data_IF_325323010437
#
_entry.id   IF_325323010437
#
_cell.length_a   1.000
_cell.length_b   1.000
_cell.length_c   1.000
_cell.angle_alpha   90.00
_cell.angle_beta   90.00
_cell.angle_gamma   90.00
#
_symmetry.space_group_name_H-M   'P 1'
#
loop_
_entity.id
_entity.type
_entity.pdbx_description
1 polymer ?
#
# COMPACT_ATOMS: atom_id res chain seq x y z
N UNK A 1 6.51 23.67 -23.16
CA UNK A 1 6.93 23.67 -21.93
C UNK A 1 6.06 23.83 -21.29
N UNK A 2 6.28 23.33 -20.27
CA UNK A 2 5.34 23.01 -19.00
C UNK A 2 4.78 24.58 -18.47
N UNK A 3 3.60 25.21 -18.80
CA UNK A 3 3.40 26.04 -17.94
C UNK A 3 3.68 26.23 -16.26
N UNK A 4 3.12 26.81 -15.62
CA UNK A 4 3.69 27.30 -14.01
C UNK A 4 2.66 26.53 -13.19
N UNK A 5 1.25 26.35 -13.71
CA UNK A 5 0.53 25.58 -13.05
C UNK A 5 0.41 24.12 -12.74
N UNK A 6 0.83 23.53 -14.12
CA UNK A 6 1.55 22.08 -14.73
C UNK A 6 2.51 21.87 -14.20
N UNK A 7 3.70 22.75 -13.74
CA UNK A 7 4.10 22.43 -12.54
C UNK A 7 4.26 22.39 -11.24
N UNK A 8 3.45 23.30 -11.03
CA UNK A 8 3.02 23.04 -9.32
C UNK A 8 1.65 21.62 -9.04
N UNK A 9 1.25 21.41 -10.26
CA UNK A 9 0.45 20.51 -10.02
C UNK A 9 1.37 18.88 -9.67
N UNK A 10 1.92 18.51 -10.91
CA UNK A 10 3.16 17.87 -10.82
C UNK A 10 3.70 17.80 -9.49
N UNK A 11 4.69 18.68 -8.64
CA UNK A 11 4.94 18.39 -7.80
C UNK A 11 4.21 18.02 -6.47
N UNK A 12 2.73 18.63 -6.60
CA UNK A 12 1.74 18.26 -5.32
C UNK A 12 1.60 16.96 -5.33
N UNK A 13 1.45 16.62 -6.90
CA UNK A 13 1.09 14.81 -6.97
C UNK A 13 2.57 14.12 -6.46
N UNK A 14 3.70 14.30 -6.93
CA UNK A 14 4.60 13.84 -6.17
C UNK A 14 4.76 14.14 -4.91
N UNK A 15 4.26 14.92 -4.27
CA UNK A 15 4.28 15.02 -2.49
C UNK A 15 3.57 14.01 -2.26
N UNK A 16 1.80 14.29 -2.93
CA UNK A 16 0.50 13.23 -2.33
C UNK A 16 1.32 11.72 -2.33
N UNK A 17 1.89 11.32 -3.46
CA UNK A 17 2.46 9.89 -4.11
C UNK A 17 3.40 9.76 -3.18
N UNK A 18 4.42 10.36 -2.70
CA UNK A 18 5.27 9.77 -1.71
C UNK A 18 4.66 9.90 -0.03
N UNK A 19 3.85 11.00 -0.11
CA UNK A 19 3.68 10.42 1.35
C UNK A 19 2.81 9.31 1.93
N UNK A 20 1.70 9.40 0.68
CA UNK A 20 1.00 7.95 0.63
C UNK A 20 1.63 6.69 0.51
N UNK A 21 2.42 6.72 0.01
CA UNK A 21 3.59 5.69 -0.60
C UNK A 21 4.08 4.90 1.02
N UNK A 22 4.31 6.14 1.65
CA UNK A 22 4.80 5.61 3.36
C UNK A 22 3.72 4.82 3.90
N UNK A 23 2.54 5.38 4.05
CA UNK A 23 1.27 4.91 4.68
C UNK A 23 1.13 3.54 3.97
N UNK A 24 0.94 3.41 2.85
CA UNK A 24 0.76 1.89 2.38
C UNK A 24 2.02 1.20 2.82
N UNK A 25 2.95 1.20 2.43
CA UNK A 25 3.72 0.94 2.83
C UNK A 25 3.60 -0.07 4.12
N UNK A 26 3.39 0.63 5.05
CA UNK A 26 3.23 0.20 6.40
C UNK A 26 1.70 -0.90 6.44
N UNK A 27 1.25 -0.12 5.83
CA UNK A 27 -0.07 -1.61 6.10
C UNK A 27 0.56 -2.86 5.42
N UNK A 28 0.93 -2.58 4.39
CA UNK A 28 1.45 -3.70 3.31
C UNK A 28 2.33 -4.56 4.26
N UNK A 29 3.51 -3.89 5.26
CA UNK A 29 4.48 -4.83 6.09
C UNK A 29 3.20 -5.64 6.96
N UNK A 30 2.37 -4.71 7.57
CA UNK A 30 1.93 -5.21 8.32
C UNK A 30 0.28 -6.43 7.91
N UNK A 31 0.08 -5.91 6.82
CA UNK A 31 -0.59 -7.18 6.28
C UNK A 31 -0.31 -8.00 5.87
N UNK A 32 0.90 -8.10 5.23
CA UNK A 32 1.84 -8.96 5.04
C UNK A 32 2.04 -10.23 6.00
N UNK A 33 2.14 -9.68 7.40
CA UNK A 33 2.80 -10.44 8.58
C UNK A 33 2.01 -11.99 8.61
N UNK A 34 0.95 -12.21 8.66
CA UNK A 34 -0.24 -12.97 8.92
C UNK A 34 0.34 -14.11 7.61
N UNK A 35 0.05 -14.10 6.39
CA UNK A 35 0.55 -14.73 5.64
C UNK A 35 1.96 -15.36 5.46
N UNK A 36 2.47 -14.29 5.87
CA UNK A 36 4.24 -15.24 6.10
C UNK A 36 4.06 -15.84 6.84
N UNK A 37 3.82 -15.82 8.37
CA UNK A 37 3.42 -16.72 9.49
C UNK A 37 2.63 -17.90 8.74
N UNK A 38 2.47 -17.72 8.39
CA UNK A 38 0.82 -19.06 7.57
C UNK A 38 2.23 -20.43 6.61
N UNK A 39 2.95 -19.28 5.96
CA UNK A 39 3.60 -20.04 5.27
C UNK A 39 5.33 -20.39 5.49
N UNK A 40 5.54 -20.03 6.72
CA UNK A 40 6.86 -20.39 7.69
C UNK A 40 6.83 -21.23 8.42
N UNK A 41 5.60 -21.28 9.16
CA UNK A 41 5.29 -22.01 10.51
C UNK A 41 3.81 -23.25 9.80
N UNK A 42 4.48 -24.46 9.52
CA UNK A 42 3.65 -25.43 9.52
C UNK A 42 2.63 -26.06 10.87
N UNK A 43 1.83 -26.65 9.70
CA UNK A 43 1.05 -27.35 10.70
C UNK A 43 -0.20 -26.32 11.43
N UNK A 44 -1.17 -27.67 12.24
CA UNK A 44 -2.48 -26.49 12.95
C UNK A 44 -1.77 -24.82 13.79
N UNK A 45 -1.05 -25.47 14.55
CA UNK A 45 -0.54 -24.30 15.46
C UNK A 45 0.14 -22.75 14.62
N UNK A 46 0.80 -23.25 13.68
CA UNK A 46 0.80 -21.86 12.58
C UNK A 46 -0.48 -21.35 11.87
N UNK A 47 -1.06 -22.13 11.24
CA UNK A 47 -2.72 -21.09 11.16
C UNK A 47 -3.13 -20.51 12.64
N UNK A 48 -3.10 -21.00 13.44
CA UNK A 48 -3.80 -20.62 14.71
C UNK A 48 -2.83 -18.86 15.37
N UNK A 49 -1.06 -19.13 15.24
CA UNK A 49 -0.30 -17.84 14.75
C UNK A 49 -0.69 -17.05 13.43
N UNK A 50 -1.14 -17.41 12.60
CA UNK A 50 -0.80 -16.51 11.69
C UNK A 50 -2.86 -15.88 12.01
N UNK A 51 -3.30 -16.39 12.27
CA UNK A 51 -4.78 -15.51 12.63
C UNK A 51 -4.66 -14.88 14.05
N UNK A 52 -4.08 -15.29 14.85
CA UNK A 52 -3.57 -14.27 15.80
C UNK A 52 -2.79 -12.73 15.54
N UNK A 53 -1.90 -13.11 14.52
CA UNK A 53 -0.64 -12.00 13.75
C UNK A 53 -2.23 -11.28 12.90
N UNK A 54 -3.22 -11.61 12.78
CA UNK A 54 -4.15 -11.09 11.80
C UNK A 54 -4.85 -9.72 12.79
N UNK A 55 -5.45 -10.52 13.75
CA UNK A 55 -6.07 -9.33 14.82
C UNK A 55 -5.28 -8.76 15.04
N UNK A 56 -3.98 -8.58 15.15
CA UNK A 56 -2.99 -7.58 15.18
C UNK A 56 -2.87 -6.12 14.12
N UNK A 57 -3.03 -6.96 12.75
CA UNK A 57 -3.57 -5.78 11.76
C UNK A 57 -4.61 -5.17 11.90
N UNK A 58 -5.63 -5.86 12.29
CA UNK A 58 -7.07 -5.32 12.46
C UNK A 58 -6.81 -4.10 13.41
N UNK A 59 -6.34 -4.32 14.51
CA UNK A 59 -6.10 -3.23 15.47
C UNK A 59 -5.44 -2.31 14.79
N UNK A 60 -4.08 -2.64 14.21
CA UNK A 60 -3.43 -1.20 13.24
C UNK A 60 -4.30 -0.45 12.50
N UNK A 61 -4.78 -1.17 11.37
CA UNK A 61 -5.34 -0.52 10.27
C UNK A 61 -6.73 -0.78 9.90
N UNK A 62 -7.69 -1.90 10.33
CA UNK A 62 -9.06 -1.73 10.08
C UNK A 62 -10.10 -1.22 10.87
N UNK A 63 -9.98 -0.22 11.66
CA UNK A 63 -10.53 0.49 12.72
C UNK A 63 -11.38 1.11 11.71
N UNK A 64 -12.86 1.66 12.16
CA UNK A 64 -13.95 2.45 11.73
C UNK A 64 -13.14 3.57 11.10
N UNK A 65 -12.32 4.25 11.66
CA UNK A 65 -11.75 5.39 11.51
C UNK A 65 -10.54 5.55 10.36
N UNK A 66 -9.41 4.52 10.86
CA UNK A 66 -8.43 4.15 10.27
C UNK A 66 -8.96 3.35 8.98
N UNK A 67 -9.90 2.28 8.77
CA UNK A 67 -9.55 1.86 7.21
C UNK A 67 -9.69 2.98 6.09
N UNK A 68 -10.70 3.85 6.52
CA UNK A 68 -10.88 4.79 5.01
C UNK A 68 -10.33 5.79 5.10
N UNK A 69 -9.21 6.36 5.57
CA UNK A 69 -8.09 7.25 5.93
C UNK A 69 -6.60 6.39 5.64
N UNK A 70 -6.39 5.33 6.09
CA UNK A 70 -4.95 4.69 6.03
C UNK A 70 -4.98 3.84 5.32
N UNK A 71 -5.76 2.79 4.79
CA UNK A 71 -5.93 1.94 3.74
C UNK A 71 -6.24 2.48 2.60
N UNK A 72 -8.07 2.65 2.60
CA UNK A 72 -8.66 3.86 1.23
C UNK A 72 -7.93 4.56 1.07
N UNK A 73 -8.11 6.03 1.51
CA UNK A 73 -7.14 6.70 1.13
C UNK A 73 -5.79 7.12 0.72
N UNK A 74 -4.80 6.43 1.58
CA UNK A 74 -3.72 6.32 1.20
C UNK A 74 -3.78 5.74 -0.18
N UNK A 75 -4.24 4.49 0.22
CA UNK A 75 -4.53 4.07 -1.60
C UNK A 75 -4.95 4.48 -3.02
N UNK A 76 -5.93 5.05 -2.57
CA UNK A 76 -6.42 6.08 -3.71
C UNK A 76 -5.57 7.19 -3.78
N UNK A 77 -5.08 7.62 -2.66
CA UNK A 77 -4.24 8.88 -2.99
C UNK A 77 -2.73 8.84 -4.03
N UNK A 78 -2.39 7.57 -3.55
CA UNK A 78 -1.08 6.79 -4.11
C UNK A 78 -1.36 6.32 -5.62
N UNK A 79 -2.18 5.92 -5.95
CA UNK A 79 -3.01 5.46 -7.47
C UNK A 79 -3.10 6.54 -8.29
N UNK A 80 -4.17 7.48 -7.51
CA UNK A 80 -4.24 8.66 -8.58
C UNK A 80 -3.38 9.44 -8.26
N UNK A 81 -2.24 10.21 -7.44
CA UNK A 81 -1.45 10.62 -7.77
C UNK A 81 -0.14 9.84 -8.61
N UNK A 82 -0.34 9.39 -8.81
CA UNK A 82 0.70 8.30 -9.73
C UNK A 82 0.14 8.59 -11.19
N UNK A 83 -1.20 8.49 -11.11
CA UNK A 83 -2.53 8.72 -12.66
C UNK A 83 -1.66 10.20 -13.02
N UNK A 84 -2.31 11.11 -12.21
CA UNK A 84 -1.84 12.79 -12.33
C UNK A 84 -0.73 12.99 -13.13
N UNK A 85 0.67 12.29 -11.81
CA UNK A 85 1.94 12.52 -12.49
C UNK A 85 2.23 11.86 -13.65
N UNK A 86 1.92 10.87 -14.47
CA UNK A 86 2.03 10.26 -16.04
C UNK A 86 0.95 11.00 -16.67
N UNK A 87 0.16 11.67 -16.17
CA UNK A 87 -0.73 12.23 -17.53
C UNK A 87 0.00 13.61 -18.04
N UNK A 88 0.65 14.42 -16.78
CA UNK A 88 0.63 15.45 -16.67
C UNK A 88 2.94 15.30 -17.09
N UNK A 89 3.37 14.09 -17.34
CA UNK A 89 5.10 13.98 -17.98
C UNK A 89 4.95 12.52 -18.55
N UNK A 90 3.76 12.33 -19.55
CA UNK A 90 4.17 10.52 -19.93
C UNK A 90 5.58 10.24 -20.34
N UNK A 91 5.70 9.21 -19.95
CA UNK A 91 7.28 8.57 -20.19
C UNK A 91 7.16 7.53 -21.55
N UNK A 92 8.07 7.43 -22.56
CA UNK A 92 7.78 6.76 -23.96
C UNK A 92 8.17 5.37 -22.80
N UNK A 93 8.87 5.00 -21.87
CA UNK A 93 9.14 3.41 -21.57
C UNK A 93 8.61 3.25 -20.24
N UNK A 94 8.22 2.73 -19.54
CA UNK A 94 7.50 1.72 -18.32
C UNK A 94 8.84 1.04 -17.48
N UNK A 95 9.41 2.21 -17.00
CA UNK A 95 10.49 1.48 -15.56
C UNK A 95 9.93 -0.15 -15.38
N UNK A 96 10.49 -1.02 -14.41
CA UNK A 96 9.84 -2.26 -14.20
C UNK A 96 9.31 -1.96 -12.80
N UNK A 97 9.40 -0.87 -11.82
CA UNK A 97 8.84 -0.44 -10.78
C UNK A 97 7.24 0.31 -11.21
N UNK A 98 7.40 0.50 -12.46
CA UNK A 98 6.51 1.23 -12.75
C UNK A 98 5.10 0.10 -13.73
N UNK A 99 5.84 -1.16 -14.30
CA UNK A 99 5.73 -2.25 -14.75
C UNK A 99 4.67 -2.65 -13.63
N UNK A 100 5.41 -2.79 -12.36
CA UNK A 100 4.98 -3.37 -11.19
C UNK A 100 3.51 -3.39 -10.74
N UNK A 101 3.42 -1.52 -10.48
CA UNK A 101 2.64 -1.05 -9.94
C UNK A 101 1.54 -1.07 -10.72
N UNK A 102 1.68 -1.37 -12.20
CA UNK A 102 0.70 -0.83 -13.22
C UNK A 102 -0.02 -2.81 -13.16
N UNK A 103 0.96 -3.82 -13.08
CA UNK A 103 0.01 -5.17 -12.82
C UNK A 103 -0.42 -5.06 -11.88
N UNK A 104 0.27 -4.47 -10.62
CA UNK A 104 -0.93 -4.21 -9.44
C UNK A 104 -2.23 -4.39 -9.18
N UNK A 105 -2.33 -3.15 -9.80
CA UNK A 105 -3.84 -2.73 -9.85
C UNK A 105 -5.06 -3.56 -10.05
N UNK A 106 -4.89 -4.70 -11.12
CA UNK A 106 -6.26 -5.23 -11.17
C UNK A 106 -6.01 -6.60 -10.26
N UNK A 107 -4.82 -6.90 -10.10
CA UNK A 107 -4.31 -7.88 -9.06
C UNK A 107 -5.02 -7.42 -7.45
N UNK A 108 -4.59 -6.54 -6.61
CA UNK A 108 -5.01 -5.83 -5.44
C UNK A 108 -6.83 -5.51 -5.89
N UNK A 109 -7.20 -4.83 -6.79
CA UNK A 109 -8.71 -4.60 -6.72
C UNK A 109 -9.51 -5.89 -7.08
N UNK A 110 -8.84 -7.47 -7.19
CA UNK A 110 -10.07 -8.55 -7.38
C UNK A 110 -9.39 -8.90 -5.58
N UNK A 111 -8.20 -8.72 -5.42
CA UNK A 111 -7.87 -9.47 -4.20
C UNK A 111 -8.72 -8.68 -2.85
N UNK A 112 -8.81 -7.31 -2.97
CA UNK A 112 -10.20 -6.51 -2.49
C UNK A 112 -11.31 -6.98 -2.18
N UNK A 113 -11.66 -7.26 -3.64
CA UNK A 113 -13.10 -7.34 -3.91
C UNK A 113 -13.69 -8.76 -3.49
N UNK A 114 -12.52 -9.98 -3.70
CA UNK A 114 -12.85 -11.47 -2.54
C UNK A 114 -12.49 -11.41 -1.34
N UNK A 115 -11.40 -11.01 -1.16
CA UNK A 115 -11.05 -10.72 1.01
C UNK A 115 -11.95 -9.68 1.80
N UNK A 116 -12.69 -8.61 1.34
CA UNK A 116 -13.43 -7.27 1.86
C UNK A 116 -14.59 -6.94 1.12
N UNK A 117 -14.86 -6.87 -0.02
CA UNK A 117 -16.22 -6.22 -0.62
C UNK A 117 -17.69 -7.24 -0.53
N UNK A 118 -16.83 -8.50 -1.05
CA UNK A 118 -17.99 -9.39 -1.14
C UNK A 118 -18.27 -10.04 -0.06
N UNK A 119 -17.62 -10.79 0.94
CA UNK A 119 -18.25 -11.63 2.12
C UNK A 119 -18.75 -10.32 2.68
N UNK A 120 -18.41 -9.16 2.95
CA UNK A 120 -19.64 -7.97 3.66
C UNK A 120 -20.99 -8.29 3.06
N UNK A 121 -21.19 -8.76 1.42
CA UNK A 121 -22.13 -8.31 0.99
C UNK A 121 -23.79 -9.16 1.83
N UNK A 122 -24.53 -8.79 1.62
CA UNK A 122 -26.11 -9.21 1.94
C UNK A 122 -26.47 -10.61 1.13
N UNK A 123 -25.77 -10.93 -0.36
CA UNK A 123 -26.12 -11.78 -1.20
C UNK A 123 -25.85 -12.82 -1.06
N UNK A 124 -26.47 -14.00 -0.43
CA UNK A 124 -26.51 -15.26 -0.86
C UNK A 124 -25.15 -16.01 -1.75
N UNK A 125 -24.46 -16.83 -1.45
CA UNK A 125 -24.37 -17.64 -0.53
C UNK A 125 -23.50 -17.22 1.05
N UNK A 126 -23.33 -15.88 1.34
CA UNK A 126 -22.09 -15.48 1.97
C UNK A 126 -23.12 -13.98 3.18
N UNK A 127 -23.56 -14.73 3.95
CA UNK A 127 -24.27 -13.84 4.99
C UNK A 127 -23.95 -12.38 6.01
N UNK A 128 -23.30 -11.43 5.32
CA UNK A 128 -22.82 -10.28 5.81
C UNK A 128 -21.31 -10.67 6.74
N UNK A 129 -20.65 -11.29 6.35
CA UNK A 129 -19.17 -11.28 7.24
C UNK A 129 -18.98 -10.22 7.63
N UNK A 130 -19.00 -10.07 8.74
CA UNK A 130 -17.89 -8.83 9.57
C UNK A 130 -16.51 -8.95 9.00
N UNK A 131 -15.77 -7.70 9.09
CA UNK A 131 -14.26 -8.28 9.05
C UNK A 131 -13.70 -9.22 9.85
N UNK A 132 -14.11 -9.12 11.33
CA UNK A 132 -13.72 -9.99 12.67
C UNK A 132 -13.69 -11.75 12.33
N UNK A 133 -14.77 -11.93 11.22
CA UNK A 133 -14.86 -13.38 11.24
C UNK A 133 -14.26 -13.86 9.41
N UNK A 134 -13.45 -13.14 9.30
CA UNK A 134 -12.80 -13.45 8.16
C UNK A 134 -11.22 -13.85 8.46
N UNK A 135 -10.99 -15.47 8.42
CA UNK A 135 -9.95 -15.19 8.99
C UNK A 135 -8.91 -16.44 7.70
N UNK A 136 -7.66 -17.55 8.35
CA UNK A 136 -6.94 -18.12 7.58
C UNK A 136 -8.21 -19.31 6.75
N UNK A 137 -9.21 -19.57 7.66
CA UNK A 137 -9.79 -20.69 6.89
C UNK A 137 -10.66 -20.32 5.67
N UNK A 138 -11.04 -18.89 5.93
CA UNK A 138 -11.42 -18.44 4.26
C UNK A 138 -10.17 -18.59 3.34
N UNK A 139 -9.11 -18.05 3.17
CA UNK A 139 -7.87 -18.17 2.25
C UNK A 139 -7.56 -19.90 2.11
N UNK A 140 -7.58 -20.40 3.30
CA UNK A 140 -8.03 -22.47 2.92
C UNK A 140 -8.81 -22.65 2.30
N UNK A 141 -9.73 -22.29 2.51
CA UNK A 141 -10.89 -22.90 1.32
C UNK A 141 -10.96 -22.55 -0.39
N UNK A 142 -10.14 -21.01 -0.67
CA UNK A 142 -10.00 -20.71 -1.36
C UNK A 142 -8.70 -21.72 -2.19
N UNK A 143 -7.83 -22.03 -1.26
CA UNK A 143 -6.99 -22.52 -1.76
C UNK A 143 -7.43 -24.60 -2.00
N UNK A 144 -8.18 -24.74 -1.49
CA UNK A 144 -8.75 -26.13 -1.34
C UNK A 144 -9.71 -26.54 -2.60
N UNK A 145 -10.20 -25.59 -2.78
CA UNK A 145 -11.13 -25.32 -3.23
C UNK A 145 -11.03 -24.70 -5.35
N UNK A 146 -9.82 -23.88 -5.23
CA UNK A 146 -9.20 -23.47 -6.54
C UNK A 146 -7.12 -23.78 -6.64
N UNK A 147 -7.24 -24.47 -6.46
CA UNK A 147 -5.72 -24.32 -5.91
C UNK A 147 -4.88 -23.72 -6.81
N UNK A 148 -4.65 -24.13 -7.78
CA UNK A 148 -4.09 -23.19 -8.56
C UNK A 148 -4.17 -21.66 -9.19
N UNK A 149 -5.41 -21.24 -9.47
CA UNK A 149 -5.79 -19.93 -9.43
C UNK A 149 -5.61 -18.89 -7.76
N UNK A 150 -5.95 -19.52 -7.15
CA UNK A 150 -5.92 -19.28 -5.52
C UNK A 150 -4.46 -18.90 -5.57
N UNK A 151 -3.88 -20.00 -5.87
CA UNK A 151 -2.26 -20.15 -5.72
C UNK A 151 -1.04 -19.27 -6.39
N UNK A 152 -1.94 -18.99 -7.77
CA UNK A 152 -1.23 -18.15 -8.70
C UNK A 152 -1.43 -16.80 -8.22
N UNK A 153 -2.83 -16.44 -8.33
CA UNK A 153 -3.28 -14.92 -7.33
C UNK A 153 -2.64 -14.68 -6.58
N UNK A 154 -2.29 -15.21 -5.57
CA UNK A 154 -1.46 -14.94 -4.34
C UNK A 154 0.02 -14.89 -4.42
N UNK A 155 0.50 -15.80 -4.91
CA UNK A 155 2.04 -15.65 -5.51
C UNK A 155 2.24 -14.25 -6.39
N UNK A 156 1.21 -14.05 -7.46
CA UNK A 156 1.62 -12.28 -8.00
C UNK A 156 1.56 -11.64 -6.81
N UNK A 157 0.43 -11.43 -6.14
CA UNK A 157 -0.04 -10.74 -5.31
C UNK A 157 1.45 -10.23 -4.61
N UNK A 158 1.96 -11.03 -4.15
CA UNK A 158 2.94 -11.17 -3.04
C UNK A 158 4.20 -10.64 -3.86
N UNK A 159 4.52 -10.91 -4.80
CA UNK A 159 6.06 -10.93 -5.95
C UNK A 159 5.71 -9.88 -6.27
N UNK A 160 4.65 -9.27 -6.94
CA UNK A 160 4.58 -7.99 -7.66
C UNK A 160 4.20 -7.24 -6.62
N UNK A 161 4.12 -7.13 -5.65
CA UNK A 161 4.07 -6.34 -4.19
C UNK A 161 5.54 -6.28 -3.64
N UNK A 162 6.11 -7.36 -3.30
CA UNK A 162 7.45 -7.28 -2.63
C UNK A 162 8.31 -6.55 -3.94
N UNK A 163 8.51 -6.44 -4.91
CA UNK A 163 9.09 -5.93 -6.26
C UNK A 163 9.01 -4.59 -6.20
N UNK A 164 7.81 -3.94 -6.48
CA UNK A 164 6.98 -2.51 -6.88
C UNK A 164 7.60 -2.20 -5.06
N UNK A 165 7.26 -2.76 -3.97
CA UNK A 165 8.29 -1.91 -2.71
C UNK A 165 9.33 -1.41 -2.43
N UNK A 166 10.03 -2.54 -3.09
CA UNK A 166 11.99 -2.68 -3.07
C UNK A 166 11.94 -1.71 -4.23
N UNK A 167 11.53 -1.11 -5.14
CA UNK A 167 11.83 -0.76 -5.94
C UNK A 167 11.25 0.95 -5.82
N UNK A 168 10.34 1.11 -5.50
CA UNK A 168 9.96 2.27 -4.30
C UNK A 168 10.57 2.71 -3.48
N UNK A 169 11.14 1.60 -2.31
CA UNK A 169 12.19 2.66 -1.23
C UNK A 169 12.89 2.78 -1.70
N UNK A 170 14.03 3.03 -2.56
CA UNK A 170 15.00 4.60 -2.91
C UNK A 170 14.25 5.78 -3.02
N UNK A 171 13.32 5.45 -3.83
CA UNK A 171 13.16 6.89 -4.12
C UNK A 171 12.18 7.84 -3.02
N UNK A 172 11.48 7.25 -2.36
CA UNK A 172 11.08 7.49 -1.09
C UNK A 172 12.15 8.16 0.15
N UNK A 173 13.21 6.97 0.24
CA UNK A 173 14.28 7.61 0.98
C UNK A 173 15.25 8.80 0.44
N UNK A 174 15.46 8.69 -0.71
CA UNK A 174 15.59 10.44 -1.50
C UNK A 174 14.69 11.73 -1.50
N UNK A 175 13.14 11.17 -1.22
CA UNK A 175 12.49 12.15 -1.04
C UNK A 175 12.91 12.57 0.01
N UNK A 176 12.64 11.61 1.37
CA UNK A 176 12.99 12.26 2.72
C UNK A 176 14.39 13.15 3.32
N UNK A 177 15.44 12.27 2.85
CA UNK A 177 16.64 13.19 2.66
C UNK A 177 16.39 14.35 2.31
N UNK A 178 15.95 14.63 1.00
CA UNK A 178 15.81 15.98 0.03
C UNK A 178 15.26 17.00 1.33
N UNK A 179 13.52 16.44 1.54
CA UNK A 179 12.90 17.45 2.36
C UNK A 179 13.79 17.71 3.80
N UNK A 180 14.39 16.80 3.93
CA UNK A 180 15.23 16.93 5.57
C UNK A 180 16.43 18.40 5.42
N UNK A 181 16.85 17.57 4.11
CA UNK A 181 18.07 19.12 3.93
C UNK A 181 17.27 20.33 3.89
N UNK A 182 16.18 20.57 3.50
CA UNK A 182 15.50 21.69 3.18
C UNK A 182 15.50 22.69 4.12
N UNK A 183 14.65 21.61 5.12
CA UNK A 183 14.25 21.95 6.22
C UNK A 183 15.48 22.59 7.39
N UNK A 184 16.68 21.63 7.44
CA UNK A 184 17.57 22.17 7.98
C UNK A 184 18.34 23.53 7.37
N UNK A 185 18.53 23.62 6.05
CA UNK A 185 18.89 24.87 5.59
C UNK A 185 18.05 25.84 6.22
N UNK A 186 16.74 25.77 5.69
CA UNK A 186 15.94 27.20 6.21
C UNK A 186 16.07 27.41 7.46
N UNK A 187 16.31 26.90 8.35
CA UNK A 187 16.14 26.31 9.83
C UNK A 187 18.21 26.98 9.83
N UNK A 188 18.52 26.97 9.34
CA UNK A 188 19.89 27.32 9.38
C UNK A 188 20.41 29.15 8.93
N UNK A 189 19.61 29.09 7.95
CA UNK A 189 19.27 30.31 7.35
C UNK A 189 18.21 31.59 8.06
N UNK A 190 17.07 31.03 8.56
CA UNK A 190 16.62 31.63 9.74
C UNK A 190 17.10 31.87 10.98
N UNK A 191 18.28 30.40 11.87
CA UNK A 191 18.99 31.11 12.88
C UNK A 191 20.28 32.09 12.44
N UNK A 192 20.80 32.21 11.11
CA UNK A 192 21.59 33.05 11.34
C UNK A 192 21.57 34.53 10.83
N UNK A 193 19.78 34.60 10.28
CA UNK A 193 19.17 36.28 10.02
C UNK A 193 18.81 36.42 11.60
N UNK A 194 18.38 35.97 11.93
CA UNK A 194 18.37 35.95 13.82
C UNK A 194 19.64 36.45 14.81
N UNK A 195 21.09 36.04 14.35
CA UNK A 195 22.18 36.18 15.13
C UNK A 195 22.96 37.92 14.50
N UNK A 196 22.22 38.45 13.03
CA UNK A 196 23.08 39.38 12.50
C UNK A 196 22.04 40.71 12.72
N UNK A 197 20.90 40.65 13.77
CA UNK A 197 20.02 41.92 13.70
C UNK A 197 20.43 41.74 15.17
N UNK A 198 21.20 41.49 16.09
CA UNK A 198 21.42 42.05 17.32
C UNK A 198 23.04 42.48 17.34
#
# INVERSE_FOLDING_TARGET
>A
MANATQERLWRYATLAQSASAATVGSVLIVHLAAPVVAALVPGPGGVDLANQTMLLGREYYQQALLEPIVVWGAMGMHVGASAIRRWLRPTKRTSWHAFAGLALIPVVAWHVCLNRLVPMTSRAPIAHLSPSELDMAHVGAGLQTFPIVTWSFYTWLCVAGAVHMVGGLPKLRRRYARTRSAMQAGLALAGGAMQRTA
#
